data_IF_230147133825
#
_entry.id   IF_230147133825
#
_cell.length_a   1.000
_cell.length_b   1.000
_cell.length_c   1.000
_cell.angle_alpha   90.00
_cell.angle_beta   90.00
_cell.angle_gamma   90.00
#
_symmetry.space_group_name_H-M   'P 1'
#
loop_
_entity.id
_entity.type
_entity.pdbx_description
1 polymer ?
#
# COMPACT_ATOMS: atom_id res chain seq x y z
N UNK A 1 9.15 1.46 16.13
CA UNK A 1 8.31 2.74 15.59
C UNK A 1 8.87 2.76 14.17
N UNK A 2 8.43 1.82 13.46
CA UNK A 2 7.37 1.53 13.44
C UNK A 2 7.17 1.34 12.16
N UNK A 3 7.25 0.19 11.18
CA UNK A 3 6.91 0.43 9.51
C UNK A 3 5.55 0.87 8.24
N UNK A 4 5.06 2.39 9.17
CA UNK A 4 3.90 2.33 8.92
C UNK A 4 4.35 3.96 8.35
N UNK A 5 3.22 4.17 7.38
CA UNK A 5 2.58 5.48 7.32
C UNK A 5 1.18 5.78 7.16
N UNK A 6 0.56 7.10 7.79
CA UNK A 6 -0.80 7.46 7.08
C UNK A 6 -0.53 8.59 6.33
N UNK A 7 -1.39 8.27 5.22
CA UNK A 7 -1.44 9.12 4.14
C UNK A 7 -1.95 10.88 4.68
N UNK A 8 -1.21 11.77 3.84
CA UNK A 8 -1.53 13.16 4.07
C UNK A 8 -2.43 13.11 3.18
N UNK A 9 -3.27 14.57 3.34
CA UNK A 9 -4.75 14.72 2.92
C UNK A 9 -4.45 15.02 1.15
N UNK A 10 -3.33 15.23 0.81
CA UNK A 10 -2.92 15.07 -0.66
C UNK A 10 -2.69 13.67 -1.66
N UNK A 11 -3.04 12.33 -0.41
CA UNK A 11 -2.31 11.39 -0.45
C UNK A 11 -1.25 10.88 -0.62
N UNK A 12 -0.04 11.85 -0.22
CA UNK A 12 1.21 11.25 -0.32
C UNK A 12 1.36 10.59 1.22
N UNK A 13 2.57 9.68 1.22
CA UNK A 13 3.32 9.07 1.80
C UNK A 13 4.42 9.02 1.96
N UNK A 14 5.59 8.57 3.25
CA UNK A 14 6.94 8.05 2.90
C UNK A 14 7.07 7.04 4.44
N UNK A 15 7.63 6.13 4.08
CA UNK A 15 8.20 5.38 5.13
C UNK A 15 9.81 5.18 4.98
N UNK A 16 10.53 5.62 6.02
CA UNK A 16 11.97 5.89 6.01
C UNK A 16 12.02 4.56 6.24
N UNK A 17 13.64 4.54 5.87
CA UNK A 17 14.51 3.25 7.09
C UNK A 17 13.66 1.64 6.46
N UNK A 18 13.21 1.31 5.83
CA UNK A 18 13.05 0.14 5.20
C UNK A 18 14.12 -0.89 5.21
N UNK A 19 14.46 -2.15 5.70
CA UNK A 19 15.33 -3.15 5.67
C UNK A 19 15.54 -3.45 4.06
N UNK A 20 16.86 -3.40 3.46
CA UNK A 20 17.07 -3.37 1.96
C UNK A 20 17.36 -5.28 2.09
N UNK A 21 17.30 -5.96 0.89
CA UNK A 21 18.00 -7.20 0.43
C UNK A 21 16.67 -8.29 0.93
N UNK A 22 15.78 -7.73 1.65
CA UNK A 22 14.76 -8.46 1.96
C UNK A 22 13.04 -8.55 1.27
N UNK A 23 12.40 -9.16 1.16
CA UNK A 23 10.76 -9.14 0.79
C UNK A 23 10.12 -8.56 1.96
N UNK A 24 9.58 -7.63 1.96
CA UNK A 24 8.14 -6.75 2.65
C UNK A 24 7.29 -6.66 2.71
N UNK A 25 6.56 -7.37 2.74
CA UNK A 25 4.70 -7.43 2.52
C UNK A 25 4.17 -6.36 3.42
N UNK A 26 4.04 -5.25 2.32
CA UNK A 26 3.23 -4.01 2.76
C UNK A 26 1.69 -4.43 2.80
N UNK A 27 1.25 -4.20 4.10
CA UNK A 27 -0.84 -3.94 4.57
C UNK A 27 -0.98 -2.40 3.98
N UNK A 28 -1.86 -1.94 3.04
CA UNK A 28 -2.75 -0.93 3.36
C UNK A 28 -4.28 -1.43 3.57
N UNK A 29 -4.63 -0.36 4.29
CA UNK A 29 -5.75 -0.22 5.56
C UNK A 29 -6.33 1.46 5.53
N UNK A 30 -7.45 1.15 5.36
CA UNK A 30 -8.83 2.28 5.69
C UNK A 30 -9.88 1.59 6.83
N UNK A 31 -10.32 2.71 7.58
CA UNK A 31 -11.25 2.21 8.06
C UNK A 31 -13.07 2.05 7.66
N UNK A 32 -12.95 2.65 6.29
CA UNK A 32 -13.77 2.55 5.64
C UNK A 32 -13.58 1.57 4.11
N UNK A 33 -12.44 0.62 4.55
CA UNK A 33 -11.95 -0.41 3.61
C UNK A 33 -13.24 -1.13 2.85
N UNK A 34 -13.48 -1.50 1.72
CA UNK A 34 -14.65 -2.24 1.30
C UNK A 34 -14.27 -3.65 1.53
N UNK A 35 -12.82 -4.13 1.67
CA UNK A 35 -12.07 -5.44 2.13
C UNK A 35 -13.02 -5.98 3.44
N UNK A 36 -12.42 -6.93 3.43
CA UNK A 36 -12.12 -8.07 4.14
C UNK A 36 -11.45 -7.20 5.52
N UNK A 37 -11.38 -7.24 7.15
CA UNK A 37 -11.01 -6.66 7.93
C UNK A 37 -10.23 -4.81 7.43
N UNK A 38 -10.79 -4.24 6.96
CA UNK A 38 -11.09 -3.16 6.59
C UNK A 38 -10.00 -2.47 5.53
N UNK A 39 -9.25 -4.05 4.52
CA UNK A 39 -8.43 -4.21 3.69
C UNK A 39 -8.91 -2.74 2.30
N UNK A 40 -7.64 -1.73 2.11
CA UNK A 40 -7.58 -1.50 0.53
C UNK A 40 -7.37 -2.93 -0.70
N UNK A 41 -8.76 -2.77 -1.38
CA UNK A 41 -8.34 -3.70 -2.01
C UNK A 41 -8.32 -2.66 -3.69
N UNK A 42 -7.26 -2.62 -4.38
CA UNK A 42 -7.00 -2.04 -5.64
C UNK A 42 -6.59 -2.76 -6.90
N UNK A 43 -7.45 -2.92 -7.94
CA UNK A 43 -6.82 -3.39 -9.24
C UNK A 43 -6.60 -2.79 -10.28
N UNK A 44 -6.02 -1.42 -10.19
CA UNK A 44 -5.58 -0.73 -11.24
C UNK A 44 -4.37 -1.47 -12.25
N UNK A 45 -4.11 -0.55 -13.77
CA UNK A 45 -3.23 -1.09 -14.16
C UNK A 45 -1.43 -0.77 -13.17
N UNK A 46 -1.54 -0.08 -12.50
CA UNK A 46 -0.39 0.46 -11.52
C UNK A 46 0.11 -0.38 -10.84
N UNK A 47 -1.14 -0.93 -9.77
CA UNK A 47 -1.32 -1.79 -9.18
C UNK A 47 -0.54 -3.38 -9.78
N UNK A 48 -1.48 -3.81 -10.61
CA UNK A 48 -0.51 -5.20 -10.91
C UNK A 48 0.56 -5.35 -11.09
N UNK A 49 1.56 -4.79 -11.69
CA UNK A 49 3.03 -5.61 -11.02
C UNK A 49 3.22 -5.66 -9.68
N UNK A 50 2.34 -5.15 -8.63
CA UNK A 50 2.62 -4.98 -7.31
C UNK A 50 1.79 -6.44 -6.56
N UNK A 51 0.81 -7.18 -7.58
CA UNK A 51 0.19 -8.40 -7.70
C UNK A 51 -0.60 -7.74 -6.24
N UNK A 52 -1.37 -7.15 -6.02
CA UNK A 52 -2.06 -7.06 -4.63
C UNK A 52 -3.11 -7.59 -3.99
N UNK A 53 -2.81 -8.28 -3.35
CA UNK A 53 -4.10 -8.88 -3.07
C UNK A 53 -5.40 -9.20 -2.31
N UNK A 54 -6.18 -9.90 -2.12
CA UNK A 54 -7.76 -9.57 -2.02
C UNK A 54 -7.57 -9.14 -0.46
N UNK A 55 -6.56 -9.10 0.26
CA UNK A 55 -6.11 -8.84 1.91
C UNK A 55 -6.03 -7.28 1.81
N UNK A 56 -5.57 -6.46 0.57
CA UNK A 56 -4.65 -5.04 0.91
C UNK A 56 -3.49 -5.43 1.30
N UNK A 57 -2.71 -6.51 0.74
CA UNK A 57 -1.31 -6.72 0.53
C UNK A 57 -0.63 -6.80 -0.58
N UNK A 58 0.34 -6.25 -0.81
CA UNK A 58 1.55 -6.52 -2.21
C UNK A 58 2.96 -6.67 -0.70
N UNK A 59 3.72 -7.38 -2.32
CA UNK A 59 5.43 -7.51 -1.67
C UNK A 59 6.26 -6.53 -2.39
N UNK A 60 7.55 -6.12 -1.54
CA UNK A 60 8.23 -5.36 -2.33
C UNK A 60 9.59 -6.09 -1.76
N UNK A 61 10.11 -5.36 -2.48
CA UNK A 61 12.00 -5.96 -1.95
C UNK A 61 12.47 -4.71 -2.84
N UNK A 62 13.47 -3.91 -1.65
CA UNK A 62 14.22 -2.53 -2.17
C UNK A 62 15.83 -3.58 -1.87
N UNK A 63 16.59 -2.32 -2.76
CA UNK A 63 18.30 -2.50 -2.89
C UNK A 63 18.40 -1.83 -1.87
N UNK A 64 19.42 -1.57 -1.09
CA UNK A 64 20.35 -0.81 -0.33
C UNK A 64 20.18 0.83 -0.94
N UNK A 65 19.96 1.49 -0.27
CA UNK A 65 19.36 2.50 -0.52
C UNK A 65 18.93 3.24 -1.74
N UNK A 66 17.35 2.28 -1.90
CA UNK A 66 17.21 2.59 -3.03
C UNK A 66 15.77 3.08 -3.00
N UNK A 67 15.57 4.67 -3.60
CA UNK A 67 14.21 5.33 -3.34
C UNK A 67 13.20 4.40 -4.34
N UNK A 68 12.52 4.36 -4.04
CA UNK A 68 11.43 3.39 -4.63
C UNK A 68 9.95 4.47 -4.78
N UNK A 69 9.68 4.80 -5.55
CA UNK A 69 7.68 5.74 -6.13
C UNK A 69 7.20 4.49 -6.19
N UNK A 70 5.93 4.67 -5.52
CA UNK A 70 4.77 4.07 -5.92
C UNK A 70 3.83 5.10 -6.10
N UNK A 71 2.71 4.46 -7.93
CA UNK A 71 1.87 5.29 -7.83
C UNK A 71 0.59 4.14 -7.45
N UNK A 72 -0.20 4.53 -6.72
CA UNK A 72 -1.40 3.81 -6.29
C UNK A 72 -2.56 4.88 -6.17
N UNK A 73 -3.55 4.75 -7.46
CA UNK A 73 -4.70 4.94 -7.44
C UNK A 73 -5.49 3.95 -6.76
N UNK A 74 -6.81 5.00 -5.68
CA UNK A 74 -7.15 4.09 -5.25
C UNK A 74 -8.64 4.42 -5.35
N UNK A 75 -9.65 4.00 -6.02
CA UNK A 75 -11.14 4.26 -6.31
C UNK A 75 -11.96 3.97 -5.44
N UNK A 76 -13.08 5.16 -5.46
CA UNK A 76 -13.94 5.08 -4.55
C UNK A 76 -14.73 3.44 -4.21
N UNK A 77 -14.42 2.90 -5.09
CA UNK A 77 -15.28 1.71 -4.77
C UNK A 77 -14.46 0.63 -3.64
N UNK A 78 -13.25 0.69 -3.60
CA UNK A 78 -12.02 0.13 -2.40
C UNK A 78 -12.77 0.36 -0.83
N UNK A 79 -13.79 1.77 -1.18
CA UNK A 79 -14.49 1.75 0.67
C UNK A 79 -15.53 1.86 0.68
N UNK A 80 -16.11 1.75 1.78
CA UNK A 80 -17.91 1.45 1.75
C UNK A 80 -18.36 2.82 1.39
N UNK A 81 -19.86 2.55 0.86
CA UNK A 81 -20.41 3.46 0.91
C UNK A 81 -21.02 4.25 2.24
N UNK A 82 -21.17 5.48 1.72
CA UNK A 82 -21.19 6.95 3.11
C UNK A 82 -22.78 6.25 4.35
#
# INVERSE_FOLDING_TARGET
NGYFAVTAADGSFEIPNLPAGEKLEMQVWHERGAGANNAVVVETPETKPLKWSKKGRFEIQLEENEPRELTITVPANAFTAG
#
